data_IF_623552046536
#
_entry.id   IF_623552046536
#
_cell.length_a   1.000
_cell.length_b   1.000
_cell.length_c   1.000
_cell.angle_alpha   90.00
_cell.angle_beta   90.00
_cell.angle_gamma   90.00
#
_symmetry.space_group_name_H-M   'P 1'
#
loop_
_entity.id
_entity.type
_entity.pdbx_description
1 polymer ?
#
# COMPACT_ATOMS: atom_id res chain seq x y z
N UNK A 1 -8.95 53.61 10.91
CA UNK A 1 -9.43 52.19 11.46
C UNK A 1 -7.97 51.10 10.73
N UNK A 2 -7.39 50.50 12.23
CA UNK A 2 -6.26 49.66 11.66
C UNK A 2 -6.43 48.72 11.52
N UNK A 3 -5.89 48.16 10.00
CA UNK A 3 -6.05 46.76 9.13
C UNK A 3 -5.33 45.47 10.56
N UNK A 4 -5.65 44.84 11.29
CA UNK A 4 -5.22 43.48 11.77
C UNK A 4 -4.90 43.06 10.75
N UNK A 5 -3.47 42.90 10.51
CA UNK A 5 -2.82 41.58 9.63
C UNK A 5 -2.84 40.38 10.81
N UNK A 6 -3.79 39.51 10.67
CA UNK A 6 -3.44 38.16 10.50
C UNK A 6 -2.19 37.51 10.20
N UNK A 7 -1.86 36.38 11.23
CA UNK A 7 -0.17 36.01 11.15
C UNK A 7 -0.51 35.26 9.65
N UNK A 8 0.15 35.01 8.63
CA UNK A 8 0.05 34.22 7.67
C UNK A 8 -0.03 32.82 8.37
N UNK A 9 -0.42 32.36 7.72
CA UNK A 9 -1.30 30.46 8.47
C UNK A 9 0.62 29.77 8.14
N UNK A 10 1.27 29.19 8.97
CA UNK A 10 2.03 28.75 9.01
C UNK A 10 1.85 27.57 8.22
N UNK A 11 2.76 26.87 6.97
CA UNK A 11 2.81 26.45 6.53
C UNK A 11 3.14 25.17 7.24
N UNK A 12 2.45 24.07 7.00
CA UNK A 12 2.44 23.30 7.48
C UNK A 12 3.85 21.89 7.04
N UNK A 13 5.02 22.38 6.83
CA UNK A 13 5.65 21.68 6.04
C UNK A 13 6.71 21.00 7.37
N UNK A 14 7.12 19.79 7.11
CA UNK A 14 7.70 19.02 8.10
C UNK A 14 6.88 18.39 9.31
N UNK A 15 5.93 18.06 8.89
CA UNK A 15 4.77 16.94 9.76
C UNK A 15 5.00 15.84 9.88
N UNK A 16 5.66 15.30 8.82
CA UNK A 16 5.13 13.81 8.39
C UNK A 16 7.39 13.55 7.97
N UNK A 17 8.12 14.60 7.68
CA UNK A 17 9.55 14.54 7.12
C UNK A 17 10.11 12.91 8.15
N UNK A 18 9.62 13.32 9.39
CA UNK A 18 10.82 11.86 10.07
C UNK A 18 9.80 10.59 9.49
N UNK A 19 8.89 10.24 9.61
CA UNK A 19 7.89 9.25 9.80
C UNK A 19 8.10 9.08 8.31
N UNK A 20 7.92 9.46 7.52
CA UNK A 20 8.30 9.45 5.43
C UNK A 20 9.97 8.97 5.25
N UNK A 21 11.02 9.52 5.94
CA UNK A 21 12.08 9.21 5.88
C UNK A 21 12.01 7.91 6.53
N UNK A 22 11.54 7.35 7.00
CA UNK A 22 11.82 6.05 8.13
C UNK A 22 10.59 4.36 6.92
N UNK A 23 9.68 5.71 6.97
CA UNK A 23 8.70 4.36 5.67
C UNK A 23 9.67 4.41 4.11
N UNK A 24 10.04 5.42 3.68
CA UNK A 24 10.92 5.20 2.46
C UNK A 24 12.00 3.94 2.88
N UNK A 25 13.05 4.04 3.61
CA UNK A 25 13.39 2.95 4.07
C UNK A 25 13.18 1.87 4.14
N UNK A 26 11.88 1.59 4.90
CA UNK A 26 11.02 0.50 5.44
C UNK A 26 10.44 -0.67 4.21
N UNK A 27 10.58 0.44 2.61
CA UNK A 27 9.99 0.38 1.37
C UNK A 27 11.26 -0.40 0.45
N UNK A 28 12.46 -0.05 1.39
CA UNK A 28 13.81 -0.03 0.15
C UNK A 28 14.30 1.13 -0.36
N UNK A 29 13.93 2.16 -0.16
CA UNK A 29 14.57 3.34 -0.12
C UNK A 29 16.14 3.52 0.42
N UNK A 30 16.91 4.34 -0.19
CA UNK A 30 18.09 4.69 0.85
C UNK A 30 17.72 5.30 2.46
N UNK A 31 18.85 4.99 3.07
CA UNK A 31 18.67 5.26 4.51
C UNK A 31 18.57 6.83 4.79
N UNK A 32 18.82 7.83 4.11
CA UNK A 32 19.24 8.94 3.99
C UNK A 32 18.10 9.52 3.02
N UNK A 33 17.11 9.39 2.78
CA UNK A 33 16.27 9.94 1.62
C UNK A 33 16.85 11.63 1.24
N UNK A 34 16.62 11.91 0.30
CA UNK A 34 17.00 13.30 -0.36
C UNK A 34 15.45 14.22 0.11
N UNK A 35 16.09 15.15 0.49
CA UNK A 35 15.15 16.17 1.67
C UNK A 35 13.95 16.69 0.34
N UNK A 36 14.02 16.58 -0.70
CA UNK A 36 13.24 17.01 -1.88
C UNK A 36 11.96 16.08 -1.61
N UNK A 37 12.64 14.86 -2.06
CA UNK A 37 11.65 13.57 -1.95
C UNK A 37 11.10 13.37 -1.13
N UNK A 38 11.30 13.57 0.63
CA UNK A 38 10.42 13.52 1.07
C UNK A 38 9.32 14.84 1.08
N UNK A 39 9.65 16.02 0.62
CA UNK A 39 9.09 16.70 0.62
C UNK A 39 8.03 16.25 -0.34
N UNK A 40 8.18 15.73 -1.55
CA UNK A 40 7.31 15.84 -2.68
C UNK A 40 6.23 14.63 -1.72
N UNK A 41 6.82 13.71 -1.15
CA UNK A 41 6.11 12.83 -0.57
C UNK A 41 4.69 13.41 0.03
N UNK A 42 5.82 14.35 1.36
CA UNK A 42 4.57 15.01 2.00
C UNK A 42 3.31 15.60 1.64
N UNK A 43 3.58 16.48 0.19
CA UNK A 43 2.71 17.04 -0.42
C UNK A 43 1.65 16.58 -0.79
N UNK A 44 2.07 15.26 -1.54
CA UNK A 44 1.34 14.31 -1.91
C UNK A 44 0.37 13.81 -0.87
N UNK A 45 0.78 13.32 0.37
CA UNK A 45 0.08 13.13 1.52
C UNK A 45 -0.58 14.40 2.04
N UNK A 46 -0.92 15.29 1.74
CA UNK A 46 -1.62 16.90 2.37
C UNK A 46 -2.34 16.74 1.03
N UNK A 47 -2.25 16.84 -0.39
CA UNK A 47 -3.04 16.85 -1.21
C UNK A 47 -4.10 15.76 -1.46
N UNK A 48 -3.87 14.12 -0.67
CA UNK A 48 -4.77 12.83 -0.70
C UNK A 48 -5.60 13.61 0.47
N UNK A 49 -5.22 14.26 1.60
CA UNK A 49 -6.00 14.45 2.62
C UNK A 49 -7.22 15.27 2.35
N UNK A 50 -6.63 15.94 1.30
CA UNK A 50 -7.97 17.65 0.95
C UNK A 50 -8.47 16.84 0.28
N UNK A 51 -8.16 16.16 -1.10
CA UNK A 51 -9.21 15.26 -1.52
C UNK A 51 -10.58 14.36 -0.54
N UNK A 52 -9.76 13.55 0.21
CA UNK A 52 -10.47 12.75 1.43
C UNK A 52 -11.47 13.70 2.16
N UNK A 53 -10.89 14.92 2.30
CA UNK A 53 -12.24 15.80 2.42
C UNK A 53 -12.38 15.45 4.38
N UNK A 54 -13.96 15.34 4.80
CA UNK A 54 -14.37 14.99 5.86
C UNK A 54 -14.30 13.14 6.15
N UNK A 55 -13.70 12.83 5.83
CA UNK A 55 -13.51 11.08 5.57
C UNK A 55 -12.80 10.46 6.51
N UNK A 56 -12.25 11.91 6.98
CA UNK A 56 -11.30 11.51 8.09
C UNK A 56 -10.12 10.04 7.70
N UNK A 57 -9.86 9.26 7.04
CA UNK A 57 -9.11 8.15 6.42
C UNK A 57 -9.19 8.38 4.89
N UNK A 58 -7.17 8.48 4.90
CA UNK A 58 -7.19 8.65 3.34
C UNK A 58 -7.37 7.22 2.47
N UNK A 59 -7.98 7.03 1.49
CA UNK A 59 -8.17 5.89 0.57
C UNK A 59 -6.83 5.74 -0.93
N UNK A 60 -6.84 4.69 -1.05
CA UNK A 60 -5.88 4.60 -2.73
C UNK A 60 -6.19 5.73 -3.63
N UNK A 61 -7.89 5.68 -3.64
CA UNK A 61 -8.66 6.47 -4.71
C UNK A 61 -8.23 7.92 -4.83
N UNK A 62 -8.41 8.42 -3.40
CA UNK A 62 -7.62 9.67 -3.44
C UNK A 62 -5.95 10.12 -3.81
N UNK A 63 -5.32 9.09 -3.40
CA UNK A 63 -4.02 9.36 -4.67
C UNK A 63 -4.47 9.03 -6.40
N UNK A 64 -4.77 8.39 -6.51
CA UNK A 64 -5.56 8.20 -8.29
C UNK A 64 -5.91 9.23 -8.49
N UNK A 65 -7.01 9.98 -7.73
CA UNK A 65 -6.95 11.17 -7.87
C UNK A 65 -6.50 12.45 -8.39
N UNK A 66 -5.27 12.65 -7.54
CA UNK A 66 -4.38 13.40 -7.38
C UNK A 66 -3.40 13.27 -9.07
N UNK A 67 -3.49 11.68 -9.45
CA UNK A 67 -2.45 11.38 -10.13
C UNK A 67 -3.06 11.34 -11.52
N UNK A 68 -4.59 11.83 -11.51
CA UNK A 68 -5.65 11.80 -12.99
C UNK A 68 -4.83 12.35 -14.22
N UNK A 69 -4.15 12.98 -14.13
CA UNK A 69 -3.76 14.50 -15.16
C UNK A 69 -2.10 13.57 -15.60
N UNK A 70 -1.73 12.20 -14.91
CA UNK A 70 -0.61 11.73 -15.07
C UNK A 70 -0.71 10.83 -15.91
N UNK A 71 -1.26 10.34 -16.52
CA UNK A 71 -1.32 9.09 -17.09
C UNK A 71 -0.12 7.97 -16.96
N UNK A 72 0.75 8.26 -17.01
CA UNK A 72 2.18 7.29 -16.63
C UNK A 72 2.31 7.07 -15.62
N UNK A 73 2.28 7.92 -15.00
CA UNK A 73 1.95 7.86 -13.19
C UNK A 73 0.87 7.15 -12.30
N UNK A 74 0.09 7.18 -13.47
CA UNK A 74 -1.58 6.28 -12.80
C UNK A 74 -1.23 5.32 -13.39
N UNK A 75 -1.18 5.07 -14.35
CA UNK A 75 -1.00 3.47 -14.85
C UNK A 75 0.19 2.81 -13.71
N UNK A 76 1.18 3.21 -13.92
CA UNK A 76 2.16 2.78 -13.36
C UNK A 76 1.76 2.47 -11.68
N UNK A 77 0.75 3.47 -10.58
CA UNK A 77 0.18 2.86 -9.66
C UNK A 77 -0.81 1.66 -9.71
N UNK A 78 -1.49 1.31 -10.98
CA UNK A 78 -2.25 0.77 -11.03
C UNK A 78 -1.75 -0.94 -11.16
N UNK A 79 -1.07 -0.84 -11.66
CA UNK A 79 0.19 -1.84 -12.14
C UNK A 79 0.78 -2.41 -10.44
N UNK A 80 1.08 -1.47 -10.13
CA UNK A 80 1.86 -2.06 -8.89
C UNK A 80 0.81 -2.12 -7.52
N UNK A 81 -0.95 -2.00 -7.60
CA UNK A 81 -1.68 -2.64 -6.66
C UNK A 81 -1.79 -4.20 -7.06
N UNK A 82 -2.14 -4.00 -8.82
CA UNK A 82 -2.35 -5.33 -8.82
C UNK A 82 -1.22 -6.55 -8.70
N UNK A 83 -0.19 -6.07 -9.21
CA UNK A 83 0.80 -6.66 -8.27
C UNK A 83 0.77 -7.36 -7.07
N UNK A 84 0.91 -6.27 -6.62
CA UNK A 84 0.79 -6.49 -4.88
C UNK A 84 -0.89 -7.06 -4.41
N UNK A 85 -1.60 -7.15 -5.20
CA UNK A 85 -3.07 -8.25 -4.88
C UNK A 85 -2.71 -9.63 -5.10
N UNK A 86 -1.94 -9.83 -6.20
CA UNK A 86 -1.33 -11.48 -6.62
C UNK A 86 -0.98 -12.09 -5.76
N UNK A 87 0.08 -11.01 -5.56
CA UNK A 87 1.29 -11.73 -4.23
C UNK A 87 0.72 -11.67 -3.04
N UNK A 88 -0.50 -11.44 -2.87
CA UNK A 88 -0.99 -11.20 -1.49
C UNK A 88 -1.77 -12.53 -2.23
N UNK A 89 -2.95 -13.08 -2.80
CA UNK A 89 -3.87 -13.97 -3.58
C UNK A 89 -2.54 -15.17 -3.14
N UNK A 90 -1.68 -15.33 -3.85
CA UNK A 90 -0.82 -16.43 -4.49
C UNK A 90 -0.03 -17.08 -2.62
N UNK A 91 0.40 -16.03 -1.54
CA UNK A 91 0.58 -16.52 -0.80
C UNK A 91 -0.50 -17.01 0.14
N UNK A 92 -2.22 -16.55 0.52
CA UNK A 92 -2.97 -16.90 1.01
C UNK A 92 -3.07 -18.90 0.36
N UNK A 93 -2.77 -18.94 -0.70
CA UNK A 93 -2.92 -20.88 -1.45
C UNK A 93 -1.98 -21.19 -0.85
N UNK A 94 -1.02 -20.49 0.19
CA UNK A 94 0.40 -21.54 0.99
C UNK A 94 -0.34 -21.50 2.24
N UNK A 95 -1.22 -20.69 3.13
CA UNK A 95 -1.78 -21.09 4.04
C UNK A 95 -1.73 -22.47 4.60
N UNK A 96 -1.13 -23.16 5.26
CA UNK A 96 -1.10 -24.75 5.57
C UNK A 96 -2.43 -24.80 5.97
N UNK A 97 -2.98 -24.01 6.78
CA UNK A 97 -4.58 -24.20 7.60
C UNK A 97 -5.57 -24.99 6.44
N UNK A 98 -5.74 -24.39 5.00
CA UNK A 98 -6.18 -24.56 4.05
C UNK A 98 -5.86 -26.12 3.39
N UNK A 99 -4.28 -26.29 3.56
CA UNK A 99 -3.80 -27.69 2.79
C UNK A 99 -4.17 -28.61 3.80
N UNK A 100 -4.66 -28.60 5.09
CA UNK A 100 -5.25 -29.99 5.74
C UNK A 100 -6.66 -30.33 5.36
N UNK A 101 -7.40 -29.18 4.71
CA UNK A 101 -8.68 -30.14 4.76
C UNK A 101 -8.74 -30.66 3.40
N UNK A 102 -7.72 -30.49 2.53
CA UNK A 102 -6.87 -31.22 0.89
C UNK A 102 -7.31 -32.25 1.24
N UNK A 103 -6.08 -32.59 2.21
CA UNK A 103 -5.68 -34.05 3.05
C UNK A 103 -6.54 -34.85 3.49
N UNK A 104 -8.32 -34.65 3.89
CA UNK A 104 -8.77 -34.96 4.94
C UNK A 104 -10.30 -35.89 3.32
N UNK A 105 -9.87 -35.79 2.18
CA UNK A 105 -10.85 -36.60 1.48
C UNK A 105 -10.32 -37.78 0.59
N UNK A 106 -9.32 -38.14 0.98
CA UNK A 106 -8.96 -39.41 0.52
C UNK A 106 -8.81 -40.48 1.37
N UNK A 107 -9.14 -41.17 2.16
CA UNK A 107 -9.38 -42.19 3.31
C UNK A 107 -11.15 -43.45 3.35
N UNK A 108 -10.42 -44.36 2.60
CA UNK A 108 -11.31 -45.50 2.63
C UNK A 108 -11.50 -46.19 1.38
N UNK A 109 -11.09 -47.08 0.56
CA UNK A 109 -10.23 -48.92 1.49
C UNK A 109 -9.94 -49.53 0.56
N UNK A 110 -9.38 -50.83 1.11
CA UNK A 110 -8.98 -51.44 0.52
C UNK A 110 -9.23 -52.38 -0.18
N UNK A 111 -7.89 -52.96 -1.35
CA UNK A 111 -8.63 -54.16 -2.33
C UNK A 111 -7.21 -54.87 -2.47
N UNK A 112 -7.07 -55.67 -1.67
CA UNK A 112 -5.61 -57.10 -1.74
C UNK A 112 -6.19 -57.51 -2.86
N UNK A 113 -4.69 -57.45 -3.55
CA UNK A 113 -4.56 -58.52 -4.56
C UNK A 113 -2.71 -58.88 -4.78
N UNK A 114 -2.79 -59.96 -4.10
CA UNK A 114 -1.60 -60.97 -3.88
C UNK A 114 -0.87 -61.11 -5.54
N UNK A 115 0.01 -60.88 -6.06
CA UNK A 115 0.62 -61.34 -7.42
C UNK A 115 2.19 -62.30 -6.14
N UNK A 116 1.95 -63.78 -6.54
CA UNK A 116 3.06 -64.48 -6.06
C UNK A 116 4.11 -64.94 -7.51
N UNK A 117 5.18 -64.91 -7.39
CA UNK A 117 6.57 -64.96 -7.91
C UNK A 117 6.11 -64.96 -9.88
#
# INVERSE_FOLDING_TARGET
MESRRGRPPKEKKGLFAKDLSQLMYGFGDVPNPAPDTVNVLEEMCIKASQVAGSRNKVRVEDFKFILRNDPKKLARVEELLYMSEDIKKARQSFDPREMEVAKGAGGGGEGSSKFEF
#
